data_IF_900148802184
#
_entry.id   IF_900148802184
#
_cell.length_a   1.000
_cell.length_b   1.000
_cell.length_c   1.000
_cell.angle_alpha   90.00
_cell.angle_beta   90.00
_cell.angle_gamma   90.00
#
_symmetry.space_group_name_H-M   'P 1'
#
loop_
_entity.id
_entity.type
_entity.pdbx_description
1 polymer ?
#
# COMPACT_ATOMS: atom_id res chain seq x y z
N UNK A 1 -0.55 -15.98 -11.65
CA UNK A 1 -1.34 -14.52 -11.69
C UNK A 1 -1.57 -13.39 -13.02
N UNK A 2 -2.08 -13.54 -13.94
CA UNK A 2 -2.16 -12.72 -15.45
C UNK A 2 -2.14 -11.42 -14.27
N UNK A 3 -1.69 -10.35 -15.32
CA UNK A 3 -1.46 -9.36 -14.47
C UNK A 3 -2.58 -8.61 -15.98
N UNK A 4 -3.30 -8.38 -15.05
CA UNK A 4 -4.51 -7.46 -15.41
C UNK A 4 -4.12 -5.96 -16.54
N UNK A 5 -4.10 -6.04 -17.75
CA UNK A 5 -3.88 -5.30 -18.75
C UNK A 5 -3.91 -3.68 -18.01
N UNK A 6 -3.08 -2.61 -17.68
CA UNK A 6 -3.78 -1.42 -17.19
C UNK A 6 -2.61 -0.75 -17.70
N UNK A 7 -3.23 0.68 -17.98
CA UNK A 7 -2.37 1.69 -18.19
C UNK A 7 -1.72 2.52 -17.01
N UNK A 8 -0.14 3.40 -17.53
CA UNK A 8 0.43 4.16 -16.68
C UNK A 8 -0.03 5.16 -16.63
N UNK A 9 -0.18 4.88 -14.60
CA UNK A 9 -0.87 5.77 -14.25
C UNK A 9 -0.30 7.79 -14.63
N UNK A 10 0.66 7.78 -14.86
CA UNK A 10 1.22 9.18 -15.43
C UNK A 10 0.30 9.57 -16.71
N UNK A 11 0.20 8.26 -18.05
CA UNK A 11 -0.57 8.85 -18.75
C UNK A 11 -1.87 8.82 -18.77
N UNK A 12 -2.47 8.44 -17.69
CA UNK A 12 -4.11 8.15 -17.53
C UNK A 12 -4.28 9.73 -16.62
N UNK A 13 -3.07 10.21 -15.82
CA UNK A 13 -3.20 11.39 -14.62
C UNK A 13 -3.76 12.59 -16.03
N UNK A 14 -3.31 12.20 -17.41
CA UNK A 14 -2.69 13.80 -18.33
C UNK A 14 -4.64 13.67 -19.47
N UNK A 15 -4.96 12.69 -19.31
CA UNK A 15 -6.61 12.19 -19.68
C UNK A 15 -7.59 13.28 -19.19
N UNK A 16 -8.09 13.35 -18.19
CA UNK A 16 -8.78 14.49 -17.26
C UNK A 16 -8.62 15.69 -17.66
N UNK A 17 -9.43 16.51 -17.73
CA UNK A 17 -9.08 18.18 -17.62
C UNK A 17 -8.74 18.59 -15.89
N UNK A 18 -8.55 19.70 -15.75
CA UNK A 18 -8.09 20.12 -14.33
C UNK A 18 -9.60 20.24 -13.48
N UNK A 19 -10.78 20.58 -13.90
CA UNK A 19 -12.36 20.30 -13.50
C UNK A 19 -12.19 19.23 -12.79
N UNK A 20 -11.96 17.97 -13.76
CA UNK A 20 -12.41 16.57 -13.44
C UNK A 20 -11.43 16.18 -12.75
N UNK A 21 -9.90 16.48 -12.95
CA UNK A 21 -9.12 15.94 -11.33
C UNK A 21 -9.63 16.55 -10.30
N UNK A 22 -10.26 17.46 -10.36
CA UNK A 22 -10.75 18.19 -9.01
C UNK A 22 -11.75 17.76 -8.01
N UNK A 23 -12.83 17.35 -8.84
CA UNK A 23 -13.74 16.28 -8.87
C UNK A 23 -13.36 15.16 -8.14
N UNK A 24 -12.40 14.71 -8.70
CA UNK A 24 -11.99 12.98 -8.93
C UNK A 24 -11.27 12.88 -7.42
N UNK A 25 -10.14 13.91 -7.44
CA UNK A 25 -9.50 14.36 -5.82
C UNK A 25 -10.78 14.48 -4.43
N UNK A 26 -11.80 15.53 -5.18
CA UNK A 26 -12.51 15.45 -3.87
C UNK A 26 -13.29 14.35 -3.57
N UNK A 27 -13.87 13.28 -4.61
CA UNK A 27 -14.61 12.59 -4.27
C UNK A 27 -13.42 11.28 -3.45
N UNK A 28 -12.06 11.27 -3.98
CA UNK A 28 -11.48 10.44 -3.39
C UNK A 28 -11.27 10.93 -2.06
N UNK A 29 -10.84 12.30 -1.88
CA UNK A 29 -10.64 12.90 -0.27
C UNK A 29 -12.35 12.32 0.04
N UNK A 30 -13.08 12.28 0.50
CA UNK A 30 -14.59 12.34 0.84
C UNK A 30 -14.26 10.51 0.89
N UNK A 31 -13.94 9.65 0.29
CA UNK A 31 -14.13 8.14 -0.12
C UNK A 31 -12.95 7.87 1.29
N UNK A 32 -11.83 8.58 1.26
CA UNK A 32 -10.74 8.28 2.29
C UNK A 32 -11.23 8.70 3.76
N UNK A 33 -11.51 9.76 4.07
CA UNK A 33 -12.09 10.22 5.03
C UNK A 33 -12.86 9.37 5.86
N UNK A 34 -14.09 8.53 5.04
CA UNK A 34 -15.02 7.29 5.60
C UNK A 34 -14.43 6.23 5.66
N UNK A 35 -13.21 5.79 4.72
CA UNK A 35 -12.74 4.44 5.24
C UNK A 35 -11.98 4.84 6.87
N UNK A 36 -11.41 5.83 6.98
CA UNK A 36 -10.37 6.55 8.16
C UNK A 36 -11.34 6.23 9.28
N UNK A 37 -12.84 6.33 8.78
CA UNK A 37 -13.42 6.02 10.49
C UNK A 37 -14.01 4.78 10.38
N UNK A 38 -13.73 3.64 9.82
CA UNK A 38 -14.18 2.40 10.08
C UNK A 38 -13.35 1.95 11.34
N UNK A 39 -13.93 1.15 12.17
CA UNK A 39 -13.58 0.85 13.39
C UNK A 39 -12.95 -0.61 12.85
N UNK A 40 -11.92 -1.02 12.97
CA UNK A 40 -11.85 -2.43 12.76
C UNK A 40 -12.39 -3.76 13.36
N UNK A 41 -12.72 -4.54 12.94
CA UNK A 41 -13.24 -5.43 14.12
C UNK A 41 -12.55 -6.48 14.67
N UNK A 42 -11.06 -6.11 14.23
CA UNK A 42 -9.78 -7.20 15.45
C UNK A 42 -9.36 -6.03 16.47
N UNK A 43 -9.80 -4.78 16.53
CA UNK A 43 -8.81 -4.20 17.62
C UNK A 43 -8.59 -2.90 16.91
N UNK A 44 -8.27 -1.88 17.50
CA UNK A 44 -7.74 -0.65 16.35
C UNK A 44 -6.48 -0.47 16.27
N UNK A 45 -5.37 -1.04 16.92
CA UNK A 45 -3.98 -1.25 16.79
C UNK A 45 -3.14 -2.66 15.71
N UNK A 46 -4.39 -3.28 15.84
CA UNK A 46 -4.02 -4.76 14.84
C UNK A 46 -4.04 -4.86 13.64
N UNK A 47 -3.04 -4.59 13.04
CA UNK A 47 -2.87 -4.35 11.71
C UNK A 47 -2.45 -6.20 11.19
N UNK A 48 -3.57 -6.55 10.13
CA UNK A 48 -3.86 -7.98 9.40
C UNK A 48 -4.68 -7.64 8.18
N UNK A 49 -5.27 -9.38 8.09
CA UNK A 49 -5.98 -9.15 6.65
C UNK A 49 -7.27 -8.82 7.09
N UNK A 50 -8.22 -9.04 6.08
CA UNK A 50 -9.50 -8.69 6.36
C UNK A 50 -9.94 -10.27 6.89
N UNK A 51 -8.99 -10.99 7.07
CA UNK A 51 -9.85 -12.49 7.57
C UNK A 51 -8.88 -12.61 9.15
N UNK A 52 -9.09 -11.52 9.90
CA UNK A 52 -7.53 -11.42 11.32
C UNK A 52 -6.21 -12.22 10.72
N UNK A 53 -6.08 -12.74 9.73
CA UNK A 53 -4.96 -13.51 9.97
C UNK A 53 -3.65 -12.76 8.95
N UNK A 54 -2.28 -13.25 8.45
CA UNK A 54 -1.13 -12.76 8.40
C UNK A 54 -1.71 -11.83 6.53
N UNK A 55 -1.26 -10.95 6.65
CA UNK A 55 -1.52 -10.19 4.74
C UNK A 55 -0.57 -11.16 4.23
N UNK A 56 -1.30 -11.13 2.53
CA UNK A 56 -0.81 -11.51 1.84
C UNK A 56 -0.36 -11.41 0.62
N UNK A 57 1.01 -10.77 0.05
CA UNK A 57 1.20 -10.27 -0.80
C UNK A 57 2.64 -10.74 -1.44
N UNK A 58 2.91 -10.70 -2.89
CA UNK A 58 4.07 -10.89 -3.70
C UNK A 58 5.06 -10.09 -3.14
N UNK A 59 4.83 -8.75 -2.95
CA UNK A 59 6.11 -7.74 -2.75
C UNK A 59 6.64 -8.03 -1.60
N UNK A 60 6.35 -9.10 -0.75
CA UNK A 60 6.86 -9.25 0.73
C UNK A 60 7.62 -10.01 0.43
N UNK A 61 8.84 -10.62 1.21
CA UNK A 61 9.54 -12.24 1.53
C UNK A 61 8.91 -13.12 2.10
N UNK A 62 8.51 -14.16 1.16
CA UNK A 62 7.88 -15.86 1.79
C UNK A 62 6.01 -15.26 1.55
N UNK A 63 5.57 -14.15 0.99
CA UNK A 63 4.26 -13.56 0.27
C UNK A 63 3.63 -13.36 1.56
N UNK A 64 3.73 -13.52 2.82
CA UNK A 64 3.65 -13.16 4.35
C UNK A 64 3.83 -12.18 4.90
N UNK A 65 3.16 -11.53 5.44
CA UNK A 65 3.36 -10.13 6.65
C UNK A 65 2.48 -10.04 7.71
N UNK A 66 2.67 -10.04 9.20
CA UNK A 66 1.68 -10.51 10.40
C UNK A 66 1.51 -11.71 10.54
N UNK A 67 0.48 -11.74 11.36
CA UNK A 67 -0.30 -10.45 11.67
C UNK A 67 0.67 -9.64 12.96
N UNK A 68 0.07 -8.25 13.06
CA UNK A 68 0.83 -7.09 14.05
C UNK A 68 -0.04 -7.01 15.22
N UNK A 69 0.28 -7.00 16.60
CA UNK A 69 -0.33 -6.35 17.43
C UNK A 69 -0.60 -4.60 17.57
N UNK A 70 0.20 -4.23 16.89
CA UNK A 70 0.56 -2.45 16.82
C UNK A 70 1.24 -2.55 15.22
N UNK A 71 0.92 -1.36 14.93
CA UNK A 71 1.42 -0.15 13.93
C UNK A 71 2.97 -0.17 14.21
N UNK A 72 3.41 -0.36 15.27
CA UNK A 72 4.97 -0.28 15.82
C UNK A 72 5.91 -1.29 15.46
N UNK A 73 4.97 -2.65 15.73
CA UNK A 73 5.68 -3.53 15.19
C UNK A 73 5.81 -4.07 14.10
N UNK A 74 4.65 -3.63 13.32
CA UNK A 74 4.03 -3.32 12.07
C UNK A 74 5.55 -2.49 11.31
N UNK A 75 5.76 -1.44 11.45
CA UNK A 75 6.58 0.00 11.22
C UNK A 75 8.43 -0.80 11.39
N UNK A 76 8.53 -1.43 12.52
CA UNK A 76 10.02 -1.82 12.93
C UNK A 76 10.01 -3.04 11.86
N UNK A 77 9.53 -3.96 11.43
CA UNK A 77 8.98 -5.24 10.41
C UNK A 77 9.44 -4.28 9.02
N UNK A 78 8.49 -3.38 8.57
CA UNK A 78 8.96 -3.03 7.43
C UNK A 78 10.37 -2.31 7.32
N UNK A 79 11.19 -1.80 8.32
CA UNK A 79 11.84 -0.97 8.01
C UNK A 79 13.24 -1.92 8.17
N UNK A 80 12.96 -3.00 9.05
CA UNK A 80 14.12 -3.89 9.09
C UNK A 80 14.04 -5.43 7.51
N UNK A 81 12.66 -5.57 6.96
CA UNK A 81 12.63 -5.99 6.01
C UNK A 81 13.03 -5.04 5.04
N UNK A 82 12.37 -3.77 4.91
CA UNK A 82 13.65 -2.83 3.82
C UNK A 82 14.86 -2.51 3.61
N UNK A 83 15.55 -3.16 4.45
CA UNK A 83 16.65 -3.46 4.46
C UNK A 83 17.08 -4.95 3.91
N UNK A 84 16.64 -5.49 4.34
CA UNK A 84 16.30 -7.09 3.48
C UNK A 84 15.73 -7.03 1.91
N UNK A 85 15.16 -5.99 1.54
CA UNK A 85 14.97 -5.85 0.22
C UNK A 85 15.92 -5.45 -0.84
N UNK A 86 17.30 -4.84 0.53
CA UNK A 86 18.04 -4.44 -0.70
C UNK A 86 19.04 -5.60 -1.09
N UNK A 87 19.43 -6.69 -0.75
CA UNK A 87 19.99 -7.66 -0.96
C UNK A 87 19.20 -8.94 -1.84
N UNK A 88 18.77 -8.78 -2.96
CA UNK A 88 17.73 -9.65 -3.37
C UNK A 88 18.70 -9.57 -5.18
N UNK A 89 19.60 -10.52 -5.45
CA UNK A 89 20.16 -11.17 -6.28
C UNK A 89 20.18 -9.98 -7.80
N UNK A 90 21.53 -9.80 -8.62
CA UNK A 90 22.09 -9.13 -9.78
C UNK A 90 21.26 -9.71 -10.83
N UNK A 91 19.74 -9.61 -11.00
CA UNK A 91 19.08 -9.35 -12.26
C UNK A 91 18.08 -9.03 -12.07
N UNK A 92 17.35 -7.72 -11.58
CA UNK A 92 16.62 -6.86 -12.55
C UNK A 92 16.72 -5.71 -12.17
N UNK A 93 17.51 -4.45 -12.58
CA UNK A 93 17.90 -3.16 -12.40
C UNK A 93 16.43 -2.56 -12.93
N UNK A 94 15.44 -2.63 -12.17
CA UNK A 94 14.53 -1.42 -12.54
C UNK A 94 14.32 -0.19 -11.74
N UNK A 95 15.02 0.56 -12.00
CA UNK A 95 14.84 1.99 -11.52
C UNK A 95 12.92 2.94 -10.67
N UNK A 96 12.63 2.04 -9.95
CA UNK A 96 11.41 2.32 -8.99
C UNK A 96 12.18 3.31 -7.49
N UNK A 97 12.11 4.09 -7.93
CA UNK A 97 11.78 5.32 -6.83
C UNK A 97 10.59 4.94 -5.87
N UNK A 98 10.75 4.38 -5.13
CA UNK A 98 9.29 3.52 -4.44
C UNK A 98 8.49 4.88 -3.50
N UNK A 99 7.68 5.51 -4.09
CA UNK A 99 6.95 6.35 -3.13
C UNK A 99 5.73 5.37 -2.38
N UNK A 100 5.97 4.92 -1.41
CA UNK A 100 4.99 4.43 -0.41
C UNK A 100 4.40 5.76 0.03
N UNK A 101 3.37 5.49 -0.10
CA UNK A 101 2.08 6.79 0.55
C UNK A 101 2.09 6.36 1.90
N UNK A 102 2.61 6.12 2.99
CA UNK A 102 2.80 6.36 4.29
C UNK A 102 1.70 7.71 4.83
N UNK A 103 0.34 7.57 4.58
CA UNK A 103 -0.32 8.72 5.17
C UNK A 103 0.08 9.01 6.46
N UNK A 104 0.75 9.53 7.43
CA UNK A 104 0.81 10.24 8.26
C UNK A 104 -0.22 11.06 9.11
N UNK A 105 -0.63 10.94 10.17
CA UNK A 105 -2.05 11.55 10.56
C UNK A 105 -2.49 12.63 9.91
#
# INVERSE_FOLDING_TARGET
MTRIPGDELGRVYKIPSDTERDSIQLQLKGYLEAIRRWKSPWGENRICSLMNTAIRSVRVPNHLIGPFESEQKFNEYMNTSGALLGQGDSHQKQNTTTHLIVLEK
#
